data_IF_142070572797
#
_entry.id   IF_142070572797
#
_cell.length_a   1.000
_cell.length_b   1.000
_cell.length_c   1.000
_cell.angle_alpha   90.00
_cell.angle_beta   90.00
_cell.angle_gamma   90.00
#
_symmetry.space_group_name_H-M   'P 1'
#
loop_
_entity.id
_entity.type
_entity.pdbx_description
1 polymer ?
#
# COMPACT_ATOMS: atom_id res chain seq x y z
N UNK A 1 2.80 -7.81 -46.04
CA UNK A 1 1.79 -7.60 -45.30
C UNK A 1 2.22 -8.20 -43.70
N UNK A 2 2.38 -9.03 -43.34
CA UNK A 2 3.05 -9.21 -42.05
C UNK A 2 4.03 -8.49 -41.66
N UNK A 3 5.77 -8.15 -42.35
CA UNK A 3 6.38 -7.54 -41.98
C UNK A 3 6.12 -5.89 -41.51
N UNK A 4 5.24 -5.32 -42.47
CA UNK A 4 4.70 -4.06 -42.31
C UNK A 4 4.02 -3.76 -40.96
N UNK A 5 3.59 -4.82 -40.61
CA UNK A 5 2.37 -4.63 -39.61
C UNK A 5 3.64 -4.67 -37.86
N UNK A 6 3.98 -5.58 -38.14
CA UNK A 6 5.38 -5.70 -37.05
C UNK A 6 6.33 -4.57 -36.96
N UNK A 7 6.75 -4.02 -38.04
CA UNK A 7 7.29 -2.60 -37.73
C UNK A 7 6.33 -1.85 -36.93
N UNK A 8 5.30 -1.40 -37.70
CA UNK A 8 4.58 -0.53 -37.00
C UNK A 8 3.97 -0.85 -35.79
N UNK A 9 3.85 -1.95 -35.69
CA UNK A 9 3.54 -2.11 -33.90
C UNK A 9 4.54 -2.24 -33.19
N UNK A 10 5.78 -2.26 -32.95
CA UNK A 10 7.35 -1.72 -32.63
C UNK A 10 7.26 -0.12 -32.66
N UNK A 11 7.17 0.76 -34.07
CA UNK A 11 7.12 1.61 -34.00
C UNK A 11 5.92 2.51 -33.03
N UNK A 12 5.09 1.74 -33.03
CA UNK A 12 3.85 2.41 -32.06
C UNK A 12 4.05 2.13 -30.36
N UNK A 13 4.51 0.53 -29.88
CA UNK A 13 5.13 0.43 -28.89
C UNK A 13 6.13 1.78 -28.44
N UNK A 14 7.39 1.56 -29.34
CA UNK A 14 8.45 2.89 -28.99
C UNK A 14 8.21 3.91 -28.40
N UNK A 15 6.84 4.56 -29.23
CA UNK A 15 6.50 6.11 -29.63
C UNK A 15 5.66 6.01 -27.94
N UNK A 16 4.80 5.11 -27.86
CA UNK A 16 4.41 4.95 -26.26
C UNK A 16 5.21 5.35 -25.28
N UNK A 17 5.96 4.07 -25.03
CA UNK A 17 7.02 4.06 -24.00
C UNK A 17 7.90 5.48 -24.33
N UNK A 18 8.08 5.86 -25.10
CA UNK A 18 8.97 7.47 -25.11
C UNK A 18 8.07 8.35 -24.42
N UNK A 19 6.51 8.99 -24.85
CA UNK A 19 5.92 9.63 -24.08
C UNK A 19 5.67 9.38 -22.62
N UNK A 20 5.39 7.75 -22.43
CA UNK A 20 5.52 7.95 -20.62
C UNK A 20 6.93 7.91 -20.51
N UNK A 21 7.81 8.18 -20.74
CA UNK A 21 9.07 8.50 -19.77
C UNK A 21 9.63 10.14 -20.10
N UNK A 22 8.99 10.66 -20.80
CA UNK A 22 9.05 12.18 -20.78
C UNK A 22 8.35 13.05 -19.19
N UNK A 23 7.72 12.46 -18.66
CA UNK A 23 7.42 13.09 -17.43
C UNK A 23 8.29 12.72 -16.51
N UNK A 24 8.96 11.19 -16.25
CA UNK A 24 10.41 11.32 -15.62
C UNK A 24 11.44 11.76 -15.64
N UNK A 25 11.76 11.92 -17.25
CA UNK A 25 12.74 12.89 -18.04
C UNK A 25 12.70 14.46 -17.22
N UNK A 26 11.25 15.15 -17.35
CA UNK A 26 11.29 16.20 -16.60
C UNK A 26 11.47 16.75 -15.22
N UNK A 27 10.99 15.49 -14.73
CA UNK A 27 10.90 15.80 -13.00
C UNK A 27 12.40 15.34 -13.23
N UNK A 28 13.37 14.62 -13.43
CA UNK A 28 15.15 14.61 -13.59
C UNK A 28 15.18 16.09 -13.42
N UNK A 29 15.20 16.24 -14.67
CA UNK A 29 15.92 17.41 -15.04
C UNK A 29 15.70 19.05 -14.26
N UNK A 30 14.29 18.85 -13.87
CA UNK A 30 13.31 19.64 -12.71
C UNK A 30 14.71 19.22 -11.18
N UNK A 31 14.49 18.38 -11.05
CA UNK A 31 15.15 18.23 -9.76
C UNK A 31 17.10 18.28 -9.41
N UNK A 32 17.24 18.17 -10.77
CA UNK A 32 18.69 18.65 -10.95
C UNK A 32 19.23 20.28 -11.18
N UNK A 33 18.08 21.01 -11.14
CA UNK A 33 18.17 22.57 -11.98
C UNK A 33 17.95 23.35 -10.75
N UNK A 34 18.86 24.44 -11.10
CA UNK A 34 18.95 25.53 -9.49
C UNK A 34 17.31 25.92 -9.25
N UNK A 35 17.18 26.41 -8.46
CA UNK A 35 15.85 27.57 -8.23
C UNK A 35 15.71 28.50 -8.79
N UNK A 36 16.82 29.27 -9.46
CA UNK A 36 16.87 30.41 -10.07
C UNK A 36 16.82 30.45 -11.91
N UNK A 37 17.00 29.13 -11.75
CA UNK A 37 16.95 28.68 -13.74
C UNK A 37 15.74 28.08 -13.75
N UNK A 38 15.07 27.45 -12.62
CA UNK A 38 13.18 26.94 -13.09
C UNK A 38 12.42 28.11 -12.92
N UNK A 39 12.97 28.80 -12.40
CA UNK A 39 11.59 30.03 -11.79
C UNK A 39 12.13 31.59 -12.94
N UNK A 40 13.04 31.75 -13.36
CA UNK A 40 13.75 32.83 -14.27
C UNK A 40 13.49 32.61 -16.13
N UNK A 41 14.35 31.36 -15.87
CA UNK A 41 14.69 30.85 -17.34
C UNK A 41 13.45 29.65 -18.07
N UNK A 42 12.65 29.32 -16.98
CA UNK A 42 11.62 27.96 -17.67
C UNK A 42 12.05 27.31 -17.67
N UNK A 43 13.75 26.42 -18.02
CA UNK A 43 13.92 25.49 -18.56
C UNK A 43 13.51 24.35 -17.85
N UNK A 44 12.88 23.42 -18.47
CA UNK A 44 12.37 21.95 -18.42
C UNK A 44 12.90 20.84 -19.37
N UNK A 45 14.07 21.48 -19.75
CA UNK A 45 15.18 20.29 -20.46
C UNK A 45 16.03 19.84 -20.52
N UNK A 46 16.77 20.77 -19.88
CA UNK A 46 18.30 20.83 -20.05
C UNK A 46 18.57 20.93 -18.72
N UNK A 47 19.13 19.59 -18.33
CA UNK A 47 19.66 19.68 -16.43
C UNK A 47 21.14 20.61 -16.36
N UNK A 48 20.91 21.72 -14.92
CA UNK A 48 22.13 22.46 -14.33
C UNK A 48 23.28 21.53 -13.54
N UNK A 49 22.46 20.20 -13.33
CA UNK A 49 23.50 19.45 -12.04
C UNK A 49 23.60 19.65 -10.99
N UNK A 50 22.49 20.79 -10.77
CA UNK A 50 22.47 21.65 -9.18
C UNK A 50 22.62 20.53 -8.09
N UNK A 51 23.63 20.01 -8.18
CA UNK A 51 22.67 18.17 -6.75
C UNK A 51 22.37 18.42 -5.35
N UNK A 52 22.86 19.96 -5.02
CA UNK A 52 22.25 20.57 -3.72
C UNK A 52 21.01 20.58 -3.36
N UNK A 53 20.18 20.43 -4.33
CA UNK A 53 18.45 19.88 -4.16
C UNK A 53 18.55 18.68 -3.36
N UNK A 54 19.29 17.80 -3.62
CA UNK A 54 19.00 16.21 -3.00
C UNK A 54 20.05 16.68 -1.59
N UNK A 55 20.83 17.33 -1.14
CA UNK A 55 21.21 17.13 -0.18
C UNK A 55 20.36 18.25 1.03
N UNK A 56 19.37 19.30 0.22
CA UNK A 56 18.68 20.27 1.27
C UNK A 56 17.42 19.60 1.18
N UNK A 57 16.88 18.78 0.19
CA UNK A 57 15.86 17.96 0.47
C UNK A 57 16.04 16.83 2.01
N UNK A 58 17.04 16.36 1.48
CA UNK A 58 17.50 15.04 2.49
C UNK A 58 17.88 15.54 3.92
N UNK A 59 17.97 16.83 3.62
CA UNK A 59 18.21 17.70 5.35
C UNK A 59 17.23 18.18 5.99
N UNK A 60 16.04 18.93 4.90
CA UNK A 60 15.19 19.89 5.54
C UNK A 60 14.08 18.83 6.06
N UNK A 61 13.82 17.83 4.74
CA UNK A 61 12.53 16.91 5.36
C UNK A 61 12.88 16.13 6.37
N UNK A 62 14.10 16.03 6.56
CA UNK A 62 14.76 14.27 7.17
C UNK A 62 14.10 13.22 6.57
N UNK A 63 14.45 13.25 4.97
CA UNK A 63 14.07 12.21 4.25
C UNK A 63 14.11 10.17 5.39
N UNK A 64 15.53 10.93 5.76
CA UNK A 64 15.90 8.82 5.96
C UNK A 64 15.22 8.79 7.09
N UNK A 65 14.36 9.42 7.81
CA UNK A 65 13.58 9.10 9.15
C UNK A 65 12.45 8.99 8.20
N UNK A 66 11.37 9.35 7.79
CA UNK A 66 10.34 9.82 7.16
C UNK A 66 10.27 8.15 6.37
N UNK A 67 11.49 7.49 5.70
CA UNK A 67 11.83 6.32 4.75
C UNK A 67 11.24 5.30 5.77
N UNK A 68 11.96 5.66 7.04
CA UNK A 68 12.11 4.15 7.87
C UNK A 68 10.15 4.13 8.66
N UNK A 69 9.62 5.60 8.97
CA UNK A 69 8.79 5.33 9.76
C UNK A 69 7.86 4.77 8.52
N UNK A 70 7.81 5.00 7.52
CA UNK A 70 7.04 4.53 5.85
C UNK A 70 6.88 3.05 5.83
N UNK A 71 8.29 2.23 6.21
CA UNK A 71 8.52 0.96 6.05
C UNK A 71 7.98 0.41 7.17
N UNK A 72 8.26 0.78 8.54
CA UNK A 72 7.74 0.62 9.75
C UNK A 72 6.00 0.58 9.36
N UNK A 73 5.70 1.55 8.87
CA UNK A 73 4.42 1.34 9.03
C UNK A 73 3.64 0.48 7.72
N UNK A 74 4.28 0.25 6.80
CA UNK A 74 3.50 -0.23 5.53
C UNK A 74 4.01 -1.84 6.12
N UNK A 75 5.39 -1.88 6.40
CA UNK A 75 5.40 -3.56 7.04
C UNK A 75 4.71 -4.03 7.99
N UNK A 76 4.39 -2.97 8.79
CA UNK A 76 3.39 -3.54 10.37
C UNK A 76 2.07 -3.98 9.99
N UNK A 77 1.99 -2.67 9.09
CA UNK A 77 0.17 -2.93 8.40
C UNK A 77 0.05 -4.21 7.72
N UNK A 78 1.11 -4.32 6.78
CA UNK A 78 0.95 -5.59 6.07
C UNK A 78 1.10 -7.02 6.50
N UNK A 79 1.79 -7.43 7.72
CA UNK A 79 1.98 -8.44 8.56
C UNK A 79 0.72 -8.31 9.24
N UNK A 80 0.31 -7.49 9.83
CA UNK A 80 -0.68 -7.39 10.76
C UNK A 80 -1.74 -7.98 9.92
N UNK A 81 -2.02 -7.36 8.61
CA UNK A 81 -3.30 -7.34 7.80
C UNK A 81 -2.97 -9.12 7.23
N UNK A 82 -2.61 -9.78 7.19
CA UNK A 82 -1.84 -10.63 6.18
C UNK A 82 -2.02 -12.48 7.40
N UNK A 83 -1.86 -11.71 8.69
CA UNK A 83 -2.22 -12.73 9.64
C UNK A 83 -3.44 -12.39 9.80
N UNK A 84 -4.39 -11.48 10.21
CA UNK A 84 -5.75 -11.75 10.82
C UNK A 84 -6.51 -11.59 9.79
N UNK A 85 -6.36 -10.94 9.14
CA UNK A 85 -7.13 -11.03 7.48
C UNK A 85 -6.99 -12.56 7.07
N UNK A 86 -6.18 -13.04 6.94
CA UNK A 86 -5.84 -14.81 6.50
C UNK A 86 -6.68 -15.43 7.50
N UNK A 87 -6.82 -15.20 8.12
CA UNK A 87 -7.19 -16.42 9.07
C UNK A 87 -8.79 -16.02 8.88
N UNK A 88 -9.03 -14.64 9.43
CA UNK A 88 -10.57 -14.58 8.97
C UNK A 88 -11.11 -15.06 7.63
N UNK A 89 -10.66 -14.77 6.58
CA UNK A 89 -10.51 -14.95 5.14
C UNK A 89 -10.72 -16.54 4.91
N UNK A 90 -9.87 -17.32 5.76
CA UNK A 90 -9.79 -18.91 6.11
C UNK A 90 -11.24 -19.22 6.76
N UNK A 91 -11.21 -18.77 7.77
CA UNK A 91 -12.92 -19.14 8.60
C UNK A 91 -14.11 -18.99 7.32
N UNK A 92 -14.13 -17.40 6.99
CA UNK A 92 -15.20 -17.45 6.11
C UNK A 92 -15.26 -18.41 5.17
N UNK A 93 -14.31 -18.87 4.26
CA UNK A 93 -13.72 -19.69 2.85
C UNK A 93 -14.60 -21.10 3.50
N UNK A 94 -14.60 -21.44 4.60
CA UNK A 94 -14.34 -23.36 4.82
C UNK A 94 -15.81 -23.28 6.08
N UNK A 95 -16.11 -22.40 6.53
CA UNK A 95 -17.44 -22.59 7.27
C UNK A 95 -18.25 -21.90 6.87
N UNK A 96 -19.23 -22.37 6.02
CA UNK A 96 -20.60 -21.52 5.61
C UNK A 96 -21.79 -21.60 6.41
N UNK A 97 -21.58 -20.74 7.47
CA UNK A 97 -22.22 -20.55 8.67
C UNK A 97 -22.90 -19.03 8.21
N UNK A 98 -24.41 -18.98 9.05
CA UNK A 98 -25.17 -17.72 8.41
C UNK A 98 -23.94 -16.26 8.64
N UNK A 99 -23.17 -17.13 9.84
CA UNK A 99 -22.45 -15.52 10.47
C UNK A 99 -21.59 -14.93 10.01
N UNK A 100 -21.14 -15.86 9.71
CA UNK A 100 -19.97 -16.15 8.81
C UNK A 100 -20.42 -15.49 7.15
N UNK A 101 -21.47 -15.63 6.58
CA UNK A 101 -21.96 -14.65 5.24
C UNK A 101 -22.50 -13.69 5.65
N UNK A 102 -22.99 -12.92 6.84
CA UNK A 102 -23.30 -11.46 7.02
C UNK A 102 -21.79 -11.18 7.89
N UNK A 103 -20.93 -11.43 8.48
CA UNK A 103 -19.27 -10.96 8.67
C UNK A 103 -18.69 -10.60 7.79
N UNK A 104 -18.87 -11.67 6.01
CA UNK A 104 -18.64 -11.18 5.05
C UNK A 104 -19.05 -9.79 4.11
N UNK A 105 -20.24 -10.29 4.18
CA UNK A 105 -21.15 -9.09 3.62
C UNK A 105 -21.20 -7.71 3.96
N UNK A 106 -20.71 -7.36 5.35
CA UNK A 106 -20.43 -6.36 6.61
C UNK A 106 -19.33 -5.95 6.56
N UNK A 107 -18.13 -6.61 5.70
CA UNK A 107 -16.60 -6.14 5.54
C UNK A 107 -16.94 -5.53 4.18
N UNK A 108 -17.27 -6.55 3.25
CA UNK A 108 -17.39 -5.84 1.82
C UNK A 108 -18.71 -4.49 1.69
N UNK A 109 -19.45 -4.49 2.29
CA UNK A 109 -20.23 -3.05 2.33
C UNK A 109 -18.78 -1.80 3.11
N UNK A 110 -18.01 -2.31 4.11
CA UNK A 110 -17.23 -1.36 4.16
C UNK A 110 -16.07 -0.65 3.37
N UNK A 111 -15.77 -1.26 2.26
CA UNK A 111 -15.32 -0.92 1.18
C UNK A 111 -15.95 -0.02 0.26
N UNK A 112 -17.04 0.26 0.48
CA UNK A 112 -18.05 1.11 -0.23
C UNK A 112 -17.39 2.31 0.61
N UNK A 113 -17.36 2.45 1.41
CA UNK A 113 -17.48 3.45 1.76
C UNK A 113 -15.96 4.06 1.83
N UNK A 114 -15.65 5.37 1.42
CA UNK A 114 -14.71 6.64 0.95
C UNK A 114 -13.64 6.37 2.85
N UNK A 115 -12.72 5.98 2.75
CA UNK A 115 -12.01 5.82 3.73
C UNK A 115 -12.03 7.38 4.45
N UNK A 116 -12.00 8.26 3.83
CA UNK A 116 -11.86 9.86 4.30
C UNK A 116 -12.67 10.08 5.79
N UNK A 117 -13.90 9.26 5.01
CA UNK A 117 -15.22 9.58 6.00
C UNK A 117 -14.99 8.83 7.55
N UNK A 118 -14.01 8.33 7.03
CA UNK A 118 -13.70 7.31 8.78
C UNK A 118 -12.59 8.15 9.73
N UNK A 119 -12.31 9.35 9.40
CA UNK A 119 -11.00 9.71 9.72
C UNK A 119 -11.07 10.92 10.82
N UNK A 120 -12.48 11.19 11.29
CA UNK A 120 -12.73 12.01 12.25
C UNK A 120 -13.28 10.86 13.40
N UNK A 121 -14.29 9.49 13.61
CA UNK A 121 -14.17 8.77 14.73
C UNK A 121 -13.60 7.87 14.83
N UNK A 122 -12.12 7.27 13.70
CA UNK A 122 -11.15 7.20 14.12
C UNK A 122 -10.10 7.65 14.96
N UNK A 123 -9.74 8.53 14.30
CA UNK A 123 -9.06 10.12 15.25
C UNK A 123 -9.36 10.03 16.83
N UNK A 124 -10.93 9.93 16.88
CA UNK A 124 -11.74 9.86 18.55
C UNK A 124 -10.96 8.65 19.16
N UNK A 125 -11.09 7.65 18.13
CA UNK A 125 -11.18 6.13 18.91
C UNK A 125 -9.69 6.16 19.43
N UNK A 126 -8.86 6.10 18.10
CA UNK A 126 -7.01 6.51 18.61
C UNK A 126 -6.93 7.44 19.46
N UNK A 127 -7.30 8.61 19.66
CA UNK A 127 -7.00 9.37 21.05
C UNK A 127 -7.29 9.32 22.30
N UNK A 128 -8.62 8.30 22.52
CA UNK A 128 -8.88 7.52 23.66
C UNK A 128 -7.83 6.34 23.88
N UNK A 129 -7.43 5.96 23.05
CA UNK A 129 -6.55 4.37 23.84
C UNK A 129 -4.71 5.30 23.34
N UNK A 130 -4.58 7.13 23.41
CA UNK A 130 -3.38 7.74 23.28
C UNK A 130 -2.78 6.82 22.09
N UNK A 131 -3.28 6.45 20.75
CA UNK A 131 -2.37 6.11 19.71
C UNK A 131 -2.53 6.95 18.70
N UNK A 132 -2.73 8.15 18.82
CA UNK A 132 -2.25 9.45 18.18
C UNK A 132 -1.09 9.98 18.12
N UNK A 133 -0.28 9.92 16.98
CA UNK A 133 0.70 10.38 17.17
C UNK A 133 2.22 9.35 17.30
N UNK A 134 1.73 8.20 16.80
CA UNK A 134 2.28 7.21 17.55
C UNK A 134 2.57 5.98 15.90
N UNK A 135 3.42 5.03 15.35
CA UNK A 135 3.37 4.47 14.46
C UNK A 135 3.01 3.18 14.74
N UNK A 136 2.81 2.88 15.81
CA UNK A 136 1.93 1.78 16.21
C UNK A 136 0.52 2.00 16.02
N UNK A 137 -0.11 3.02 16.29
CA UNK A 137 -1.49 3.72 16.01
C UNK A 137 -1.95 4.02 14.64
N UNK A 138 -0.89 4.16 13.99
CA UNK A 138 -1.05 4.81 12.27
C UNK A 138 -0.96 3.08 12.07
N UNK A 139 -0.73 2.20 12.26
CA UNK A 139 -0.48 0.59 11.70
C UNK A 139 -2.18 0.16 12.34
N UNK A 140 -2.44 0.49 12.72
CA UNK A 140 -3.79 0.29 13.68
C UNK A 140 -5.04 0.71 12.45
N UNK A 141 -4.72 1.96 12.15
CA UNK A 141 -5.78 2.74 10.97
C UNK A 141 -5.26 2.02 9.95
N UNK A 142 -3.86 2.27 9.74
CA UNK A 142 -4.25 1.30 8.09
C UNK A 142 -4.51 -0.26 8.11
N UNK A 143 -4.27 -0.91 8.80
CA UNK A 143 -5.05 -2.43 9.17
C UNK A 143 -6.47 -2.59 8.86
N UNK A 144 -6.73 -1.77 9.93
CA UNK A 144 -8.50 -1.29 10.00
C UNK A 144 -8.86 -0.93 8.39
N UNK A 145 -8.56 -0.13 8.03
CA UNK A 145 -9.02 0.22 6.52
C UNK A 145 -8.62 -0.92 5.30
N UNK A 146 -6.83 -1.84 5.53
CA UNK A 146 -6.87 -2.54 4.51
C UNK A 146 -7.72 -4.08 4.81
N UNK A 147 -8.57 -4.40 6.13
CA UNK A 147 -8.81 -5.59 6.68
C UNK A 147 -9.71 -5.88 5.87
N UNK A 148 -11.28 -5.24 5.09
CA UNK A 148 -12.04 -5.84 4.80
C UNK A 148 -11.27 -6.41 2.98
N UNK A 149 -10.39 -5.87 2.55
CA UNK A 149 -9.75 -6.15 1.20
C UNK A 149 -9.00 -7.41 1.47
N UNK A 150 -8.48 -7.40 2.15
CA UNK A 150 -8.09 -8.62 2.51
C UNK A 150 -8.63 -10.02 3.08
N UNK A 151 -9.41 -9.84 4.01
CA UNK A 151 -10.46 -11.22 3.69
C UNK A 151 -11.07 -11.20 2.66
N UNK A 152 -11.39 -10.49 1.78
CA UNK A 152 -11.99 -10.84 0.23
C UNK A 152 -11.02 -11.03 -0.23
N UNK A 153 -9.66 -11.03 -0.30
CA UNK A 153 -8.58 -11.46 -1.39
C UNK A 153 -8.50 -12.55 -1.06
N UNK A 154 -8.45 -13.26 0.19
CA UNK A 154 -8.08 -14.29 1.23
C UNK A 154 -9.55 -15.64 1.23
N UNK A 155 -10.42 -15.02 1.59
CA UNK A 155 -11.65 -15.76 1.19
C UNK A 155 -11.91 -16.02 -0.27
N UNK A 156 -12.24 -15.42 -1.30
CA UNK A 156 -12.13 -15.59 -2.19
C UNK A 156 -10.96 -16.76 -3.14
N UNK A 157 -10.05 -16.63 -2.71
CA UNK A 157 -9.15 -17.68 -3.03
C UNK A 157 -8.81 -18.81 -2.91
N UNK A 158 -9.21 -19.06 -1.34
CA UNK A 158 -8.85 -20.25 -0.33
C UNK A 158 -10.82 -20.96 -0.82
N UNK A 159 -11.79 -20.12 -1.32
CA UNK A 159 -12.70 -20.54 -1.59
C UNK A 159 -12.72 -21.48 -3.05
N UNK A 160 -11.22 -20.84 -3.90
CA UNK A 160 -11.54 -21.80 -5.14
C UNK A 160 -10.62 -22.81 -4.47
N UNK A 161 -9.42 -23.28 -3.68
CA UNK A 161 -8.95 -24.87 -3.51
C UNK A 161 -9.79 -25.63 -2.97
N UNK A 162 -9.85 -26.71 -3.43
CA UNK A 162 -10.10 -27.77 -2.90
C UNK A 162 -10.57 -28.44 -1.20
N UNK A 163 -11.30 -28.52 -0.65
CA UNK A 163 -11.99 -28.89 0.91
C UNK A 163 -10.93 -30.32 1.05
N UNK A 164 -10.74 -31.39 0.29
CA UNK A 164 -9.79 -32.23 0.11
C UNK A 164 -8.23 -31.61 0.74
N UNK A 165 -7.58 -30.72 0.52
CA UNK A 165 -6.13 -30.55 1.15
C UNK A 165 -6.72 -30.36 2.87
N UNK A 166 -8.02 -29.78 3.32
CA UNK A 166 -8.21 -29.38 4.73
C UNK A 166 -8.35 -31.03 5.42
N UNK A 167 -9.41 -31.71 4.59
CA UNK A 167 -9.31 -32.95 5.01
C UNK A 167 -8.09 -33.86 5.30
N UNK A 168 -6.72 -33.76 4.37
CA UNK A 168 -6.00 -34.38 4.23
C UNK A 168 -4.94 -34.19 5.47
N UNK A 169 -4.98 -32.51 5.59
CA UNK A 169 -4.28 -32.12 6.56
C UNK A 169 -4.89 -32.54 8.14
N UNK A 170 -6.18 -32.47 8.46
CA UNK A 170 -7.03 -33.35 9.33
C UNK A 170 -6.65 -34.55 9.57
N UNK A 171 -6.18 -35.78 8.58
CA UNK A 171 -6.06 -36.67 8.75
C UNK A 171 -4.62 -37.10 9.01
N UNK A 172 -3.53 -36.29 9.11
CA UNK A 172 -2.35 -35.48 9.51
C UNK A 172 -2.17 -35.15 10.68
N UNK A 173 -3.15 -34.85 11.67
CA UNK A 173 -3.31 -34.78 13.24
C UNK A 173 -3.10 -33.09 13.20
N UNK A 174 -3.59 -32.26 11.66
CA UNK A 174 -3.83 -30.67 12.01
C UNK A 174 -4.77 -30.44 12.44
N UNK A 175 -4.69 -29.11 13.32
CA UNK A 175 -5.94 -28.59 13.81
C UNK A 175 -6.39 -27.38 12.49
N UNK A 176 -7.31 -26.98 12.86
CA UNK A 176 -7.41 -26.06 11.71
C UNK A 176 -6.64 -24.88 11.34
N UNK A 177 -6.20 -24.16 12.85
CA UNK A 177 -5.03 -23.43 13.19
C UNK A 177 -3.71 -23.75 12.48
N UNK A 178 -3.22 -24.84 12.47
CA UNK A 178 -1.80 -25.32 11.92
C UNK A 178 -2.29 -25.82 10.22
N UNK A 179 -3.33 -26.38 9.56
CA UNK A 179 -4.10 -26.51 8.33
C UNK A 179 -3.61 -25.12 7.27
N UNK A 180 -3.88 -24.23 8.52
CA UNK A 180 -4.01 -22.74 7.47
C UNK A 180 -2.31 -22.55 7.71
N UNK A 181 -1.79 -22.36 8.15
CA UNK A 181 -0.09 -21.96 8.07
C UNK A 181 0.65 -22.86 7.31
N UNK A 182 0.63 -24.53 7.45
CA UNK A 182 1.20 -24.96 6.74
C UNK A 182 0.33 -25.54 5.69
N UNK A 183 -0.49 -25.70 5.45
CA UNK A 183 -1.19 -26.45 3.55
C UNK A 183 -1.81 -25.23 3.55
N UNK A 184 -2.72 -24.08 4.26
CA UNK A 184 -3.33 -23.42 3.04
C UNK A 184 -2.25 -22.33 2.68
N UNK A 185 -1.96 -21.09 3.62
CA UNK A 185 -1.06 -20.44 3.09
C UNK A 185 0.02 -20.32 2.78
N UNK A 186 0.90 -21.45 2.57
CA UNK A 186 1.82 -21.85 1.35
C UNK A 186 1.18 -21.65 -0.13
N UNK A 187 -0.40 -22.33 -0.24
CA UNK A 187 -0.22 -22.65 -1.17
C UNK A 187 -1.25 -20.76 -2.02
N UNK A 188 -1.67 -20.31 -1.18
CA UNK A 188 -2.30 -18.89 -1.39
C UNK A 188 -1.01 -17.91 -1.45
N UNK A 189 0.14 -18.52 -1.20
CA UNK A 189 1.30 -17.02 -1.63
C UNK A 189 1.27 -16.23 -3.05
N UNK A 190 0.23 -16.38 -3.88
CA UNK A 190 0.36 -15.71 -4.88
C UNK A 190 -1.27 -14.65 -4.82
N UNK A 191 -1.62 -14.74 -4.00
CA UNK A 191 -2.88 -14.32 -2.98
C UNK A 191 -2.21 -12.73 -2.47
N UNK A 192 -1.47 -14.12 -1.58
CA UNK A 192 -0.24 -12.86 -0.82
C UNK A 192 0.36 -11.57 -1.46
N UNK A 193 0.87 -12.18 -2.43
CA UNK A 193 1.66 -11.49 -2.80
C UNK A 193 0.95 -10.17 -3.72
N UNK A 194 -0.24 -10.23 -4.74
CA UNK A 194 -1.07 -9.81 -4.80
C UNK A 194 -1.83 -8.24 -3.84
N UNK A 195 -2.00 -8.88 -2.71
CA UNK A 195 -2.54 -8.39 -1.73
C UNK A 195 -1.43 -7.05 -0.75
N UNK A 196 -0.35 -7.85 -0.95
CA UNK A 196 1.11 -6.56 -0.63
C UNK A 196 1.23 -6.08 -1.44
N UNK A 197 1.02 -6.10 -2.78
CA UNK A 197 1.40 -5.14 -3.96
C UNK A 197 0.28 -4.43 -3.81
N UNK A 198 -1.22 -4.63 -3.87
CA UNK A 198 -2.41 -3.42 -4.07
C UNK A 198 -2.30 -2.88 -2.58
N UNK A 199 -2.26 -3.10 -1.61
CA UNK A 199 -2.43 -2.33 -0.43
C UNK A 199 -1.22 -1.91 -0.28
N UNK A 200 -0.16 -2.19 0.06
CA UNK A 200 1.44 -1.85 0.20
C UNK A 200 1.85 -0.79 -0.23
N UNK A 201 1.62 -1.10 -1.79
CA UNK A 201 1.49 0.88 -2.21
C UNK A 201 0.24 1.73 -2.10
N UNK A 202 -0.59 1.64 -2.12
CA UNK A 202 -1.87 2.51 -1.11
C UNK A 202 -0.83 2.79 0.41
N UNK A 203 -0.75 1.62 1.43
CA UNK A 203 -0.06 2.65 2.43
C UNK A 203 0.75 3.36 2.59
N UNK A 204 1.76 3.01 1.51
CA UNK A 204 3.34 3.77 1.34
C UNK A 204 2.86 4.97 1.25
N UNK A 205 1.66 5.66 0.56
CA UNK A 205 1.46 6.69 -0.39
C UNK A 205 0.34 7.55 0.24
N UNK A 206 0.13 6.76 1.71
CA UNK A 206 -1.16 7.36 2.28
C UNK A 206 -0.75 8.53 3.36
N UNK A 207 -0.83 9.43 2.32
CA UNK A 207 -0.72 10.98 2.88
C UNK A 207 -2.05 11.48 3.75
N UNK A 208 -3.11 10.91 3.35
CA UNK A 208 -4.38 11.71 4.23
C UNK A 208 -4.55 11.82 5.67
N UNK A 209 -4.74 9.84 5.93
CA UNK A 209 -4.78 9.76 7.33
C UNK A 209 -3.26 10.19 8.05
N UNK A 210 -2.07 9.63 7.01
CA UNK A 210 -0.98 10.27 7.89
C UNK A 210 -1.13 11.77 8.66
N UNK A 211 -1.57 12.57 7.51
CA UNK A 211 -1.96 14.25 7.90
C UNK A 211 -2.64 14.46 9.42
N UNK A 212 -3.55 13.35 10.00
CA UNK A 212 -4.34 13.61 10.84
C UNK A 212 -3.97 12.67 11.90
N UNK A 213 -2.65 11.75 12.02
CA UNK A 213 -2.42 10.96 12.75
C UNK A 213 -1.07 10.64 13.12
N UNK A 214 -0.13 11.54 12.77
CA UNK A 214 1.20 11.58 12.58
C UNK A 214 1.66 13.16 12.71
N UNK A 215 1.66 13.40 14.00
CA UNK A 215 1.40 15.59 14.13
C UNK A 215 2.66 15.38 14.15
N UNK A 216 3.75 15.19 14.93
CA UNK A 216 5.31 15.03 14.93
C UNK A 216 6.28 14.84 13.71
N UNK A 217 7.38 16.08 13.42
CA UNK A 217 8.10 15.81 12.15
C UNK A 217 8.66 14.45 12.72
N UNK A 218 8.90 13.96 13.31
CA UNK A 218 10.04 12.75 13.84
C UNK A 218 9.29 11.49 13.35
N UNK A 219 8.10 11.56 13.58
CA UNK A 219 6.76 10.10 13.06
C UNK A 219 6.24 10.41 11.82
N UNK A 220 6.53 11.43 10.93
CA UNK A 220 5.89 11.70 9.18
C UNK A 220 6.29 10.47 8.50
N UNK A 221 5.41 10.05 7.39
CA UNK A 221 5.78 9.46 6.45
C UNK A 221 6.24 10.41 5.29
N UNK A 222 6.88 9.13 4.48
CA UNK A 222 7.42 10.05 3.47
C UNK A 222 6.97 11.27 2.37
N UNK A 223 5.01 10.67 2.23
CA UNK A 223 4.07 12.06 1.28
C UNK A 223 3.97 13.48 2.79
N UNK A 224 3.89 13.04 3.85
CA UNK A 224 4.04 14.21 4.60
C UNK A 224 5.40 15.00 4.54
N UNK A 225 6.27 14.43 4.71
CA UNK A 225 7.54 15.06 4.52
C UNK A 225 8.02 15.53 3.44
N UNK A 226 7.73 14.90 2.16
CA UNK A 226 7.50 15.77 0.95
C UNK A 226 6.57 16.81 0.63
N UNK A 227 5.62 17.11 1.55
CA UNK A 227 5.02 18.13 1.36
C UNK A 227 5.20 19.61 1.76
N UNK A 228 6.08 18.88 2.60
CA UNK A 228 6.88 20.22 3.19
C UNK A 228 7.64 21.26 2.02
N UNK A 229 7.69 20.87 0.59
CA UNK A 229 8.59 21.24 0.07
C UNK A 229 7.14 22.36 -0.85
N UNK A 230 5.70 21.75 -0.87
CA UNK A 230 4.93 22.48 -1.76
C UNK A 230 4.30 23.79 -0.43
N UNK A 231 4.84 24.10 0.43
CA UNK A 231 3.98 25.18 1.70
C UNK A 231 4.96 26.18 1.67
N UNK A 232 6.18 25.87 0.77
CA UNK A 232 7.27 27.07 0.85
C UNK A 232 6.72 27.90 -0.63
#
# INVERSE_FOLDING_TARGET
>A
MKGLEKVLKYATICLICLMCLIPFYVLLVLALNSPQRVFYEGNIFIPDFYWQNFLDAWRKSKIGTAMLNSAIITAGTLILTIITGGLAGYAIARHNTKYNKFVFGLLLSCMMIPGIINTVPLYTLMRKIHAVNTLWGMILVCSTLAMPSAVFIYATFIKALPRELDEAAALDGCTGFSAFWRVIFPIIKPATASFVILNGFGIWNNYAQATFFLQSRAKQNIPQALSVFFQQ
#
